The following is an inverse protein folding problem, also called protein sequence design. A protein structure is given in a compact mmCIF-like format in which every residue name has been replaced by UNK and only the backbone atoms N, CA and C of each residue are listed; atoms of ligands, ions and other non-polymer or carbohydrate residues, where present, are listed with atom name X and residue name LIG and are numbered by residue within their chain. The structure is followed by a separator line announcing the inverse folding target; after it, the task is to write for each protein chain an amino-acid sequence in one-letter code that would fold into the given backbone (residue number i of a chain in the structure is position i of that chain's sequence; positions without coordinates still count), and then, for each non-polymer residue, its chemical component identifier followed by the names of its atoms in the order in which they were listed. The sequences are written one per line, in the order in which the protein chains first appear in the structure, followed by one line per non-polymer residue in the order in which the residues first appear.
data_IF_272643879340
#
_entry.id   IF_272643879340
#
_cell.length_a   1.000
_cell.length_b   1.000
_cell.length_c   1.000
_cell.angle_alpha   90.00
_cell.angle_beta   90.00
_cell.angle_gamma   90.00
#
_symmetry.space_group_name_H-M   'P 1'
#
loop_
_entity.id
_entity.type
_entity.pdbx_description
1 polymer ?
#
# COMPACT_ATOMS: atom_id res chain seq x y z
N UNK A 1 -4.39 27.53 4.95
CA UNK A 1 -3.60 27.16 3.63
C UNK A 1 -4.67 25.63 3.76
N UNK A 2 -4.40 24.98 2.78
CA UNK A 2 -5.61 23.78 2.37
C UNK A 2 -4.26 22.74 3.37
N UNK A 3 -5.51 21.88 3.87
CA UNK A 3 -4.62 20.82 4.65
C UNK A 3 -4.49 19.54 3.71
N UNK A 4 -3.08 19.29 3.29
CA UNK A 4 -2.47 18.40 2.55
C UNK A 4 -2.15 17.39 3.10
N UNK A 5 -2.45 15.95 2.78
CA UNK A 5 -1.88 15.16 3.09
C UNK A 5 -1.53 14.66 2.07
N UNK A 6 0.13 13.80 1.72
CA UNK A 6 0.21 12.94 1.30
C UNK A 6 -0.42 11.45 1.35
N UNK A 7 -0.18 10.33 -0.14
CA UNK A 7 -0.79 9.60 -0.07
C UNK A 7 -0.12 8.61 -1.00
N UNK A 8 1.26 7.64 -1.09
CA UNK A 8 1.93 6.40 -1.50
C UNK A 8 0.99 5.20 -1.88
N UNK A 9 0.38 5.00 -2.77
CA UNK A 9 -0.17 3.79 -2.47
C UNK A 9 0.89 2.78 -3.51
N UNK A 10 1.24 1.50 -3.41
CA UNK A 10 1.68 0.48 -4.20
C UNK A 10 0.89 -0.24 -4.67
N UNK A 11 0.98 -0.75 -5.84
CA UNK A 11 0.25 -1.94 -6.73
C UNK A 11 0.92 -2.91 -7.37
N UNK A 12 0.48 -4.15 -7.42
CA UNK A 12 1.23 -5.43 -7.71
C UNK A 12 1.08 -5.41 -9.33
N UNK A 13 1.61 -4.07 -10.06
CA UNK A 13 1.58 -4.00 -11.13
C UNK A 13 2.64 -3.54 -11.78
N UNK A 14 3.18 -3.39 -13.16
CA UNK A 14 3.81 -3.03 -13.37
C UNK A 14 3.96 -2.63 -15.07
N UNK A 15 3.93 -1.24 -15.45
CA UNK A 15 3.96 -0.84 -16.81
C UNK A 15 4.41 -2.23 -17.83
N UNK A 16 5.83 -2.42 -17.57
CA UNK A 16 6.58 -3.63 -18.42
C UNK A 16 5.77 -4.54 -18.71
N UNK A 17 4.69 -4.92 -17.69
CA UNK A 17 4.28 -6.18 -17.82
C UNK A 17 2.27 -5.84 -18.23
N UNK A 18 1.91 -5.32 -17.55
CA UNK A 18 0.92 -4.77 -17.76
C UNK A 18 0.59 -3.40 -17.93
N UNK A 19 1.03 -3.09 -19.10
CA UNK A 19 0.34 -1.49 -19.40
C UNK A 19 -0.96 -0.74 -19.26
N UNK A 20 -2.00 -1.38 -19.94
CA UNK A 20 -3.24 -1.29 -19.86
C UNK A 20 -4.22 -0.93 -18.14
N UNK A 21 -3.22 -1.99 -17.00
CA UNK A 21 -3.67 -1.75 -16.02
C UNK A 21 -3.11 -0.53 -15.30
N UNK A 22 -1.79 -0.57 -15.63
CA UNK A 22 -0.91 0.79 -15.37
C UNK A 22 -1.86 2.11 -15.89
N UNK A 23 -1.93 2.42 -16.88
CA UNK A 23 -2.74 3.37 -17.77
C UNK A 23 -3.93 3.67 -17.29
N UNK A 24 -4.95 2.63 -16.75
CA UNK A 24 -5.74 2.93 -16.30
C UNK A 24 -5.87 3.25 -14.51
N UNK A 25 -4.62 2.89 -13.64
CA UNK A 25 -4.17 3.56 -12.71
C UNK A 25 -3.91 4.92 -12.70
N UNK A 26 -3.28 5.23 -13.38
CA UNK A 26 -2.68 6.94 -14.03
C UNK A 26 -4.18 7.60 -14.10
N UNK A 27 -4.93 6.89 -14.85
CA UNK A 27 -5.90 7.87 -15.17
C UNK A 27 -7.30 7.97 -13.82
N UNK A 28 -7.16 6.60 -13.27
CA UNK A 28 -8.14 6.93 -11.74
C UNK A 28 -7.51 7.94 -11.20
N UNK A 29 -5.84 8.00 -10.74
CA UNK A 29 -5.29 8.75 -9.77
C UNK A 29 -5.40 10.40 -10.38
N UNK A 30 -5.54 10.91 -12.03
CA UNK A 30 -5.66 11.88 -12.31
C UNK A 30 -7.53 12.43 -12.51
N UNK A 31 -8.32 11.72 -12.38
CA UNK A 31 -9.81 11.92 -12.40
C UNK A 31 -10.21 12.15 -11.02
N UNK A 32 -9.80 12.50 -9.86
CA UNK A 32 -10.75 13.15 -8.67
C UNK A 32 -9.79 14.47 -8.34
N UNK A 33 -11.00 15.91 -8.61
CA UNK A 33 -10.31 16.82 -8.47
C UNK A 33 -9.83 17.09 -7.19
N UNK A 34 -8.90 18.21 -7.31
CA UNK A 34 -7.94 18.41 -5.48
C UNK A 34 -7.21 17.49 -5.35
N UNK A 35 -6.37 16.15 -6.22
CA UNK A 35 -5.70 15.49 -6.27
C UNK A 35 -4.64 15.64 -7.05
N UNK A 36 -3.53 15.97 -6.61
CA UNK A 36 -2.55 15.68 -7.81
C UNK A 36 -1.56 14.36 -7.84
N UNK A 37 -1.41 13.73 -9.06
CA UNK A 37 -0.32 12.36 -9.07
C UNK A 37 1.02 13.26 -9.23
N UNK A 38 1.90 13.05 -8.70
CA UNK A 38 3.08 14.09 -8.13
C UNK A 38 4.15 13.14 -9.04
N UNK A 39 4.22 11.34 -8.61
CA UNK A 39 5.02 10.71 -9.31
C UNK A 39 4.48 9.17 -9.85
N UNK A 40 4.83 8.42 -10.74
CA UNK A 40 4.09 7.01 -10.35
C UNK A 40 5.61 6.54 -11.01
N UNK A 41 6.14 6.07 -10.22
CA UNK A 41 7.03 5.20 -10.91
C UNK A 41 7.05 3.33 -10.80
N UNK A 42 7.73 2.38 -12.00
CA UNK A 42 7.44 1.63 -12.26
C UNK A 42 8.55 0.63 -12.23
N UNK A 43 8.55 -0.63 -11.72
CA UNK A 43 9.09 -1.67 -11.71
C UNK A 43 9.18 -3.35 -12.11
N UNK A 44 9.25 -3.61 -13.69
CA UNK A 44 9.12 -4.50 -14.23
C UNK A 44 9.65 -5.84 -13.54
N UNK A 45 10.92 -6.09 -12.66
CA UNK A 45 11.88 -7.19 -12.26
C UNK A 45 10.89 -7.14 -10.84
N UNK A 46 10.35 -6.13 -10.24
CA UNK A 46 9.50 -6.47 -8.73
C UNK A 46 8.08 -6.42 -9.25
N UNK A 47 7.61 -6.00 -10.56
CA UNK A 47 6.16 -6.21 -10.99
C UNK A 47 5.05 -5.27 -9.95
N UNK A 48 5.53 -4.33 -9.54
CA UNK A 48 5.20 -3.19 -9.07
C UNK A 48 5.31 -1.94 -9.55
N UNK A 49 4.00 -0.93 -8.95
CA UNK A 49 4.65 0.10 -9.46
C UNK A 49 3.51 1.27 -7.97
N UNK A 50 4.58 2.26 -7.74
CA UNK A 50 4.39 3.09 -6.96
C UNK A 50 4.04 4.39 -7.09
N UNK A 51 2.84 4.88 -6.73
CA UNK A 51 1.84 6.38 -6.97
C UNK A 51 2.41 7.41 -5.93
N UNK A 52 2.64 8.40 -5.64
CA UNK A 52 2.83 9.61 -5.41
C UNK A 52 1.49 10.28 -5.23
N UNK A 53 1.02 11.07 -4.59
CA UNK A 53 -0.23 11.97 -4.59
C UNK A 53 -0.31 12.90 -3.55
N UNK A 54 -0.68 14.03 -3.97
CA UNK A 54 -1.12 15.49 -3.03
C UNK A 54 -2.45 15.74 -3.44
N UNK A 55 -2.77 15.90 -1.96
CA UNK A 55 -4.07 16.40 -2.36
C UNK A 55 -5.03 17.03 -0.63
N UNK A 56 -6.21 17.43 -0.93
CA UNK A 56 -6.94 17.26 0.34
C UNK A 56 -7.05 16.28 0.85
N UNK A 57 -7.80 16.31 2.20
CA UNK A 57 -8.02 14.63 3.08
C UNK A 57 -9.01 13.75 1.79
N UNK A 58 -10.04 15.09 1.63
CA UNK A 58 -11.51 14.33 0.40
C UNK A 58 -10.81 13.67 -0.19
N UNK A 59 -10.09 14.39 -1.25
CA UNK A 59 -9.60 14.53 -2.23
C UNK A 59 -8.53 12.53 -2.73
N UNK A 60 -7.69 13.06 -1.73
CA UNK A 60 -6.72 11.79 -1.00
C UNK A 60 -7.85 10.78 -0.82
N UNK A 61 -9.12 11.05 0.11
CA UNK A 61 -10.16 9.26 0.54
C UNK A 61 -10.22 8.99 -1.20
N UNK A 62 -11.16 9.54 -1.72
CA UNK A 62 -11.96 9.28 -3.07
C UNK A 62 -10.90 8.88 -3.89
N UNK A 63 -9.31 9.39 -3.73
CA UNK A 63 -8.29 8.54 -4.92
C UNK A 63 -7.84 7.24 -4.28
N UNK A 64 -7.65 7.50 -3.33
CA UNK A 64 -7.31 6.08 -2.61
C UNK A 64 -8.23 4.90 -2.77
N UNK A 65 -9.66 5.52 -2.43
CA UNK A 65 -10.26 4.13 -2.92
C UNK A 65 -10.79 3.96 -4.76
N UNK A 66 -10.56 4.94 -5.54
CA UNK A 66 -10.70 4.72 -6.72
C UNK A 66 -9.80 3.82 -7.48
N UNK A 67 -8.08 4.53 -7.00
CA UNK A 67 -6.84 3.36 -7.41
C UNK A 67 -7.44 1.90 -6.86
N UNK A 68 -7.58 1.47 -5.60
CA UNK A 68 -8.30 0.50 -5.02
C UNK A 68 -9.03 -0.47 -5.82
N UNK A 69 -10.05 0.23 -6.53
CA UNK A 69 -11.21 -0.38 -6.99
C UNK A 69 -10.98 -0.51 -8.35
N UNK A 70 -9.88 0.05 -9.44
CA UNK A 70 -9.55 0.02 -10.21
C UNK A 70 -8.38 -1.12 -10.33
N UNK A 71 -7.28 -1.96 -8.82
CA UNK A 71 -6.45 -2.51 -9.27
C UNK A 71 -7.24 -3.72 -8.86
N UNK A 72 -8.27 -3.71 -7.93
CA UNK A 72 -9.17 -4.98 -7.15
C UNK A 72 -9.64 -5.69 -8.64
N UNK A 73 -10.22 -4.68 -9.68
CA UNK A 73 -10.65 -5.35 -10.82
C UNK A 73 -10.28 -5.72 -11.76
N UNK A 74 -8.43 -5.36 -11.70
CA UNK A 74 -7.93 -5.71 -13.21
C UNK A 74 -6.48 -7.16 -12.47
N UNK A 75 -6.38 -6.51 -11.37
CA UNK A 75 -4.83 -7.86 -10.70
C UNK A 75 -5.14 -8.60 -10.47
N UNK A 76 -5.22 -9.51 -10.29
CA UNK A 76 -4.69 -11.18 -10.43
C UNK A 76 -3.63 -11.62 -9.33
N UNK A 77 -4.33 -11.54 -8.25
CA UNK A 77 -2.84 -11.89 -7.18
C UNK A 77 -2.37 -13.80 -7.17
N UNK A 78 -3.81 -14.26 -7.91
CA UNK A 78 -3.19 -15.84 -8.24
C UNK A 78 -2.28 -16.02 -9.35
N UNK A 79 -1.90 -15.02 -10.70
CA UNK A 79 -1.48 -14.80 -11.50
C UNK A 79 -0.09 -14.08 -11.47
N UNK A 80 0.01 -12.94 -10.70
CA UNK A 80 1.15 -12.43 -10.45
C UNK A 80 1.99 -13.04 -9.76
N UNK A 81 3.27 -12.12 -10.79
CA UNK A 81 4.75 -13.33 -10.49
C UNK A 81 5.79 -11.45 -10.67
N UNK A 82 6.98 -11.68 -9.31
CA UNK A 82 7.37 -10.47 -9.51
C UNK A 82 8.27 -10.58 -8.16
N UNK A 83 9.74 -9.92 -7.51
CA UNK A 83 10.88 -10.33 -6.64
C UNK A 83 9.95 -9.67 -5.47
N UNK A 84 9.28 -8.51 -5.53
CA UNK A 84 8.92 -7.79 -4.40
C UNK A 84 7.71 -8.76 -3.80
N UNK A 85 7.91 -8.63 -2.43
CA UNK A 85 7.29 -9.08 -1.14
C UNK A 85 5.66 -8.20 -1.32
N UNK A 86 4.58 -9.03 -1.05
CA UNK A 86 3.43 -8.17 -1.69
C UNK A 86 2.08 -9.32 -1.40
N UNK A 87 0.95 -8.42 -1.07
CA UNK A 87 0.07 -9.57 0.02
C UNK A 87 -1.46 -9.31 -0.35
N UNK A 88 -1.26 -8.14 -1.90
CA UNK A 88 -2.66 -7.97 -2.53
C UNK A 88 -2.44 -7.17 -3.85
N UNK A 89 -3.60 -6.70 -4.52
CA UNK A 89 -3.43 -6.06 -6.00
C UNK A 89 -2.97 -4.32 -5.12
N UNK A 90 -3.49 -4.04 -4.55
CA UNK A 90 -3.08 -2.90 -3.54
C UNK A 90 -2.69 -3.48 -2.18
N UNK A 91 -1.06 -3.77 -2.25
CA UNK A 91 -0.65 -3.84 -1.29
C UNK A 91 -0.27 -2.98 -0.18
N UNK A 92 -0.63 -1.63 -0.31
CA UNK A 92 -0.27 -0.91 1.06
C UNK A 92 -0.51 0.48 0.60
N UNK A 93 -1.56 1.27 1.12
CA UNK A 93 -1.82 2.59 1.14
C UNK A 93 -1.31 3.23 2.72
N UNK A 94 -0.49 3.76 2.17
CA UNK A 94 0.44 5.03 3.41
C UNK A 94 -0.59 6.57 3.13
N UNK A 95 -0.66 6.75 4.29
CA UNK A 95 -1.28 8.29 4.39
C UNK A 95 -0.04 9.11 5.31
N UNK A 96 0.46 10.52 4.61
CA UNK A 96 1.50 11.02 5.56
C UNK A 96 1.21 12.40 5.65
N UNK A 97 1.16 13.02 6.51
CA UNK A 97 0.62 14.67 6.96
C UNK A 97 1.38 15.84 5.69
N UNK A 98 1.49 16.61 4.97
CA UNK A 98 1.92 17.02 4.28
C UNK A 98 2.19 18.43 4.98
N UNK A 99 1.04 19.15 5.34
CA UNK A 99 1.10 20.21 5.94
C UNK A 99 0.92 20.05 6.85
N UNK A 100 1.54 21.66 7.77
CA UNK A 100 1.39 21.71 9.04
C UNK A 100 0.26 21.43 9.99
N UNK A 101 -0.54 21.78 8.97
CA UNK A 101 -2.12 21.82 10.08
C UNK A 101 -2.84 20.65 9.59
N UNK A 102 -2.25 19.42 9.02
CA UNK A 102 -2.70 17.96 9.05
C UNK A 102 -1.74 17.04 10.39
N UNK A 103 -2.62 16.49 11.31
CA UNK A 103 -2.14 15.44 12.10
C UNK A 103 -1.91 14.35 11.69
N UNK A 104 -0.49 13.83 12.40
CA UNK A 104 -0.87 12.16 12.56
C UNK A 104 -2.71 11.46 12.21
N UNK A 105 -3.63 12.00 13.79
CA UNK A 105 -4.35 11.46 14.11
C UNK A 105 -5.19 11.57 12.98
N UNK A 106 -5.25 12.73 12.14
CA UNK A 106 -6.49 12.62 11.26
C UNK A 106 -5.74 11.89 9.71
N UNK A 107 -4.82 11.24 9.62
CA UNK A 107 -4.53 10.55 8.75
C UNK A 107 -4.48 9.10 9.32
N UNK A 108 -4.75 8.86 10.76
CA UNK A 108 -5.18 7.75 10.82
C UNK A 108 -6.24 7.37 11.06
N UNK A 109 -7.42 8.52 11.51
CA UNK A 109 -9.09 8.27 10.81
C UNK A 109 -9.39 8.55 9.51
N UNK A 110 -8.33 9.32 8.34
CA UNK A 110 -8.50 8.86 7.24
C UNK A 110 -8.51 7.69 6.85
N UNK A 111 -7.48 6.78 7.33
CA UNK A 111 -6.93 5.48 6.99
C UNK A 111 -7.94 4.58 7.35
N UNK A 112 -8.92 4.80 8.47
CA UNK A 112 -9.83 3.64 8.90
C UNK A 112 -11.18 3.87 7.74
N UNK A 113 -11.35 5.28 7.49
CA UNK A 113 -12.50 5.35 6.91
C UNK A 113 -12.19 4.82 5.28
N UNK A 114 -11.08 4.80 4.94
CA UNK A 114 -10.62 4.14 3.61
C UNK A 114 -10.68 2.82 3.63
N UNK A 115 -9.99 1.94 5.02
CA UNK A 115 -10.12 0.65 5.18
C UNK A 115 -11.76 0.10 5.39
N UNK A 116 -12.91 1.02 5.49
CA UNK A 116 -14.18 0.62 5.73
C UNK A 116 -14.61 0.48 4.44
N UNK A 117 -14.80 1.58 3.98
CA UNK A 117 -15.30 1.95 2.26
C UNK A 117 -14.73 0.83 1.52
N UNK A 118 -13.34 0.55 1.45
CA UNK A 118 -12.77 -1.09 0.88
C UNK A 118 -13.35 -1.69 1.27
N UNK A 119 -13.43 -2.39 2.64
CA UNK A 119 -13.58 -3.32 3.15
C UNK A 119 -15.49 -3.66 2.12
N UNK A 120 -16.58 -2.46 2.45
CA UNK A 120 -17.85 -2.13 2.15
C UNK A 120 -18.27 -2.43 0.48
N UNK A 121 -17.66 -2.08 0.17
CA UNK A 121 -17.97 -1.56 -1.22
C UNK A 121 -16.72 -3.11 -2.32
N UNK A 122 -15.85 -3.27 -2.20
CA UNK A 122 -14.72 -3.82 -2.76
C UNK A 122 -14.66 -5.70 -1.92
N UNK A 123 -15.40 -5.74 -0.26
CA UNK A 123 -14.75 -6.82 -0.20
C UNK A 123 -13.34 -7.58 0.03
N UNK A 124 -12.36 -6.09 -0.11
CA UNK A 124 -10.90 -6.73 0.39
C UNK A 124 -10.63 -6.16 1.80
N UNK A 125 -10.07 -7.53 2.41
CA UNK A 125 -9.85 -7.07 3.47
C UNK A 125 -8.62 -5.87 4.01
N UNK A 126 -8.30 -5.37 5.20
CA UNK A 126 -7.14 -5.09 5.33
C UNK A 126 -6.64 -4.82 6.67
N UNK A 127 -5.34 -4.79 6.91
CA UNK A 127 -4.66 -4.60 8.21
C UNK A 127 -4.39 -2.75 8.46
N UNK A 128 -4.66 -2.72 9.67
CA UNK A 128 -4.22 -1.06 9.87
C UNK A 128 -2.38 -1.34 10.69
N UNK A 129 -1.61 -0.57 9.97
CA UNK A 129 -0.48 -1.00 9.79
C UNK A 129 0.44 0.51 10.89
N UNK A 130 1.75 0.50 11.04
CA UNK A 130 1.68 1.65 11.95
C UNK A 130 1.23 2.50 12.75
N UNK A 131 1.25 4.22 12.46
CA UNK A 131 0.69 4.68 13.83
C UNK A 131 -1.10 4.30 13.60
N UNK A 132 -1.92 3.83 13.04
CA UNK A 132 -3.13 3.85 12.09
C UNK A 132 -3.03 1.95 12.94
N UNK A 133 -1.87 0.67 13.04
CA UNK A 133 -2.30 -0.26 13.78
C UNK A 133 -2.68 -0.08 15.17
N UNK A 134 -3.72 -0.85 15.31
CA UNK A 134 -4.34 -1.32 16.95
C UNK A 134 -3.26 -2.20 17.58
N UNK A 135 -2.28 -2.97 17.21
CA UNK A 135 -1.24 -3.82 17.96
C UNK A 135 0.06 -3.88 17.35
N UNK A 136 1.41 -3.86 18.67
CA UNK A 136 2.09 -3.61 17.73
C UNK A 136 2.62 -4.18 16.89
N UNK A 137 2.36 -5.64 16.52
CA UNK A 137 2.76 -6.79 15.81
C UNK A 137 2.53 -6.17 14.19
N UNK A 138 1.55 -4.72 14.00
CA UNK A 138 1.11 -4.62 12.95
C UNK A 138 1.75 -3.26 12.37
N UNK A 139 3.08 -2.66 13.59
CA UNK A 139 3.48 -1.09 13.33
C UNK A 139 4.45 -1.70 11.96
N UNK A 140 4.86 -2.97 12.07
CA UNK A 140 5.76 -2.97 11.01
C UNK A 140 5.49 -3.51 9.58
N UNK A 141 5.47 -3.21 8.65
CA UNK A 141 4.70 -3.38 6.86
C UNK A 141 5.41 -4.63 7.05
N UNK A 142 6.78 -5.08 7.10
CA UNK A 142 7.54 -6.55 6.41
C UNK A 142 6.78 -7.84 7.17
N UNK A 143 5.83 -7.23 8.98
CA UNK A 143 5.88 -8.40 9.64
C UNK A 143 4.03 -8.53 8.67
N UNK A 144 3.81 -7.55 8.77
CA UNK A 144 2.08 -7.90 7.94
C UNK A 144 2.48 -8.72 6.69
N UNK A 145 3.29 -8.52 5.95
CA UNK A 145 3.64 -8.84 4.65
C UNK A 145 3.90 -10.14 4.67
N UNK A 146 4.53 -10.64 5.73
CA UNK A 146 5.33 -11.68 5.96
C UNK A 146 4.01 -13.22 5.78
N UNK A 147 4.59 -14.24 4.83
CA UNK A 147 3.54 -15.13 4.16
C UNK A 147 3.27 -14.95 2.94
N UNK A 148 3.32 -13.33 2.55
CA UNK A 148 2.51 -12.98 0.89
C UNK A 148 1.61 -13.42 0.13
N UNK A 149 0.75 -13.14 -0.66
CA UNK A 149 -0.33 -13.67 -0.74
C UNK A 149 -0.90 -14.63 -0.19
N UNK A 150 -0.08 -15.51 -0.69
CA UNK A 150 0.01 -17.12 -0.89
C UNK A 150 -0.34 -18.10 0.65
N UNK A 151 0.62 -17.35 1.66
CA UNK A 151 0.63 -17.23 2.90
C UNK A 151 -0.63 -16.10 3.89
N UNK A 152 -1.28 -15.86 3.29
CA UNK A 152 -2.74 -14.83 3.74
C UNK A 152 -3.71 -15.52 4.37
N UNK A 153 -3.93 -16.84 3.76
CA UNK A 153 -5.39 -17.68 3.76
C UNK A 153 -4.71 -18.35 5.44
N UNK A 154 -3.92 -19.10 5.65
CA UNK A 154 -3.25 -19.38 6.52
C UNK A 154 -2.99 -18.22 7.91
N UNK A 155 -2.32 -17.42 7.44
CA UNK A 155 -2.16 -16.26 8.73
C UNK A 155 -3.40 -15.57 9.00
N UNK A 156 -4.49 -15.24 8.60
CA UNK A 156 -5.90 -14.48 8.71
C UNK A 156 -6.49 -15.69 9.91
N UNK A 157 -6.11 -16.96 9.87
CA UNK A 157 -6.80 -17.85 10.89
C UNK A 157 -6.61 -17.70 12.22
N UNK A 158 -5.07 -16.87 12.51
CA UNK A 158 -4.63 -16.56 13.36
C UNK A 158 -5.12 -15.18 14.04
N UNK A 159 -5.46 -15.54 15.62
CA UNK A 159 -6.54 -14.49 16.04
C UNK A 159 -5.76 -12.92 16.16
N UNK A 160 -4.41 -13.11 16.33
CA UNK A 160 -3.67 -11.45 16.06
C UNK A 160 -3.40 -11.14 14.80
N UNK A 161 -3.80 -12.10 13.56
CA UNK A 161 -3.88 -11.37 12.58
C UNK A 161 -5.20 -11.68 11.72
N UNK A 162 -6.37 -11.70 12.49
CA UNK A 162 -7.26 -10.81 12.51
C UNK A 162 -7.62 -9.72 11.63
N UNK A 163 -8.24 -9.58 10.76
CA UNK A 163 -8.16 -8.30 10.11
C UNK A 163 -9.27 -7.50 10.48
N UNK A 164 -8.60 -6.09 10.48
CA UNK A 164 -9.57 -4.86 11.12
C UNK A 164 -10.28 -4.51 10.59
N UNK A 165 -10.58 -4.88 9.04
CA UNK A 165 -11.74 -4.77 8.34
C UNK A 165 -11.84 -5.60 7.62
N UNK A 166 -13.07 -6.53 7.61
CA UNK A 166 -13.12 -7.71 6.71
C UNK A 166 -13.30 -8.89 7.37
N UNK A 167 -13.46 -10.03 6.97
CA UNK A 167 -13.51 -10.99 7.50
C UNK A 167 -12.33 -12.13 7.10
N UNK A 168 -11.68 -13.00 7.79
CA UNK A 168 -10.88 -13.80 8.19
C UNK A 168 -10.29 -14.49 6.80
N UNK A 169 -10.69 -13.99 5.82
CA UNK A 169 -10.71 -14.41 4.37
C UNK A 169 -10.08 -13.39 3.66
N UNK A 170 -8.93 -13.83 2.49
CA UNK A 170 -9.04 -13.17 1.33
C UNK A 170 -9.40 -12.83 0.70
N UNK A 171 -9.94 -11.54 0.00
CA UNK A 171 -10.33 -11.60 -1.66
C UNK A 171 -9.67 -12.45 -2.48
N UNK A 172 -10.45 -13.28 -3.01
CA UNK A 172 -9.98 -13.96 -3.87
C UNK A 172 -8.80 -14.17 -5.37
N UNK A 173 -8.93 -12.76 -5.86
CA UNK A 173 -8.02 -11.84 -6.41
C UNK A 173 -7.32 -11.21 -6.18
N UNK A 174 -7.59 -10.36 -5.54
CA UNK A 174 -7.08 -8.75 -4.46
C UNK A 174 -6.56 -8.96 -3.43
N UNK A 175 -6.19 -10.22 -2.96
CA UNK A 175 -5.44 -10.26 -1.40
C UNK A 175 -6.38 -9.67 -0.60
N UNK A 176 -5.56 -9.10 0.12
CA UNK A 176 -5.39 -8.23 1.46
C UNK A 176 -4.71 -6.88 1.21
N UNK A 177 -5.07 -5.82 1.78
CA UNK A 177 -4.02 -4.55 1.83
C UNK A 177 -4.06 -4.37 3.35
N UNK A 178 -2.57 -3.28 3.42
CA UNK A 178 -2.46 -2.55 4.20
C UNK A 178 -2.31 -0.87 4.26
N UNK A 179 -2.99 -0.89 5.23
CA UNK A 179 -3.58 0.91 5.10
C UNK A 179 -3.38 1.53 6.49
N UNK A 180 -2.79 2.67 6.54
CA UNK A 180 -2.19 3.97 7.82
C UNK A 180 -1.46 4.87 7.37
N UNK A 181 -1.52 5.59 8.99
CA UNK A 181 -1.08 6.80 8.61
C UNK A 181 0.56 6.21 9.20
N UNK A 182 1.52 7.08 8.19
CA UNK A 182 2.81 7.29 9.05
C UNK A 182 3.56 8.66 8.81
N UNK A 183 4.85 9.27 9.34
CA UNK A 183 5.65 10.02 9.33
C UNK A 183 6.36 9.85 8.16
N UNK A 184 6.87 10.92 7.42
CA UNK A 184 7.58 11.15 5.83
C UNK A 184 8.57 10.01 6.66
N UNK A 185 9.16 9.15 5.14
CA UNK A 185 10.02 8.33 5.47
C UNK A 185 10.97 8.83 3.95
N UNK A 186 12.19 8.76 3.90
CA UNK A 186 13.41 8.56 2.77
C UNK A 186 13.37 7.54 2.70
N UNK A 187 12.98 6.62 1.82
CA UNK A 187 13.21 5.43 1.66
C UNK A 187 15.13 5.39 0.89
N UNK A 188 16.11 4.58 0.71
CA UNK A 188 17.09 4.46 -0.31
C UNK A 188 17.76 3.38 -0.34
N UNK A 189 18.36 2.92 -1.67
CA UNK A 189 19.05 1.72 -1.38
C UNK A 189 20.04 1.67 -2.20
N UNK A 190 21.66 1.04 -1.22
CA UNK A 190 22.59 1.43 -1.34
C UNK A 190 23.11 -0.35 -2.84
N UNK A 191 23.32 -0.29 -3.56
CA UNK A 191 23.82 -1.36 -4.66
C UNK A 191 25.36 -1.40 -4.68
N UNK A 192 25.15 -2.72 -3.78
CA UNK A 192 26.42 -3.00 -3.54
C UNK A 192 27.84 -3.83 -5.35
N UNK A 193 28.54 -3.44 -5.04
CA UNK A 193 29.11 -4.35 -6.52
C UNK A 193 29.85 -5.82 -6.46
N UNK A 194 29.04 -6.72 -5.08
CA UNK A 194 29.01 -7.94 -4.80
C UNK A 194 28.13 -8.28 -4.29
N UNK A 195 28.08 -10.01 -4.24
CA UNK A 195 26.80 -10.26 -4.19
C UNK A 195 26.79 -11.31 -2.69
N UNK A 196 28.02 -10.89 -1.84
CA UNK A 196 27.98 -11.45 -0.52
C UNK A 196 27.25 -10.39 0.61
N UNK A 197 26.20 -11.52 0.99
CA UNK A 197 25.53 -10.55 2.20
C UNK A 197 26.12 -10.33 3.13
N UNK A 198 27.40 -11.21 3.51
CA UNK A 198 27.87 -10.61 4.83
C UNK A 198 28.70 -9.30 4.59
N UNK A 199 29.11 -8.96 3.22
CA UNK A 199 29.57 -7.39 3.37
C UNK A 199 28.23 -6.83 3.67
N UNK A 200 26.67 -6.49 3.08
CA UNK A 200 25.73 -6.55 3.13
C UNK A 200 25.21 -5.87 4.37
N UNK A 201 25.21 -7.12 5.33
CA UNK A 201 24.65 -7.32 6.86
C UNK A 201 26.23 -5.99 7.05
N UNK A 202 27.41 -6.38 7.10
CA UNK A 202 28.13 -5.26 7.77
C UNK A 202 27.91 -3.59 7.93
N UNK A 203 27.83 -3.18 6.48
CA UNK A 203 27.30 -2.07 6.20
C UNK A 203 26.37 -1.38 6.59
N UNK A 204 24.69 -2.82 6.65
CA UNK A 204 23.76 -2.39 6.89
C UNK A 204 23.76 -1.92 8.43
N UNK A 205 24.77 -2.48 9.19
CA UNK A 205 24.88 -2.36 10.78
C UNK A 205 25.18 -0.93 11.05
N UNK A 206 26.28 -0.57 10.02
CA UNK A 206 26.55 1.12 10.53
C UNK A 206 25.82 2.39 10.28
N UNK A 207 25.12 2.19 8.92
CA UNK A 207 23.99 3.06 8.53
C UNK A 207 22.83 3.03 9.90
#
# INVERSE_FOLDING_TARGET
MAKLVECIPNFSCSKEKDEATYNALVEAANSVPGCTLFDAQTDGNHNRCVFTLIGDINAIEEVAFQLTKVATERIDMTKHKGEHKRMGATDVIPFVPQSKDVTVEECVELSKRVAQRIWDELKVPSFLYEDSAPRPERRNLATCRKGEFEGMPEKLLQEEWAPDYGERKIHPTAGITAIGARMPLVAFNINLATSDVEVAKKIAKVI
#
